data_IF_107628270885
#
_entry.id   IF_107628270885
#
_cell.length_a   1.000
_cell.length_b   1.000
_cell.length_c   1.000
_cell.angle_alpha   90.00
_cell.angle_beta   90.00
_cell.angle_gamma   90.00
#
_symmetry.space_group_name_H-M   'P 1'
#
loop_
_entity.id
_entity.type
_entity.pdbx_description
1 polymer ?
#
# COMPACT_ATOMS: atom_id res chain seq x y z
N UNK A 1 -7.90 -1.24 -25.00
CA UNK A 1 -7.39 -1.86 -24.00
C UNK A 1 -6.12 -2.77 -24.31
N UNK A 2 -5.43 -3.25 -23.60
CA UNK A 2 -4.55 -4.51 -24.16
C UNK A 2 -4.86 -5.40 -23.42
N UNK A 3 -4.89 -6.66 -24.46
CA UNK A 3 -5.21 -8.21 -24.06
C UNK A 3 -4.31 -8.34 -22.07
N UNK A 4 -5.08 -8.67 -21.58
CA UNK A 4 -4.97 -9.38 -20.40
C UNK A 4 -3.57 -10.01 -20.25
N UNK A 5 -3.01 -10.78 -20.95
CA UNK A 5 -2.38 -11.32 -21.21
C UNK A 5 -1.08 -10.95 -22.07
N UNK A 6 -0.51 -9.86 -22.70
CA UNK A 6 0.23 -9.05 -23.15
C UNK A 6 0.52 -8.35 -22.11
N UNK A 7 -0.31 -7.34 -21.29
CA UNK A 7 -0.23 -6.60 -19.86
C UNK A 7 0.50 -7.04 -19.01
N UNK A 8 0.24 -8.93 -18.45
CA UNK A 8 0.83 -9.72 -17.81
C UNK A 8 2.42 -9.68 -17.68
N UNK A 9 2.41 -10.55 -19.31
CA UNK A 9 3.95 -10.68 -19.88
C UNK A 9 4.87 -9.21 -19.83
N UNK A 10 4.12 -8.05 -20.37
CA UNK A 10 4.56 -6.62 -19.93
C UNK A 10 5.39 -6.50 -19.24
N UNK A 11 4.29 -6.85 -17.93
CA UNK A 11 4.96 -6.42 -16.49
C UNK A 11 6.15 -7.36 -16.02
N UNK A 12 5.71 -8.55 -15.65
CA UNK A 12 6.82 -9.31 -15.75
C UNK A 12 8.24 -9.80 -16.21
N UNK A 13 8.13 -9.52 -17.48
CA UNK A 13 9.56 -8.78 -18.58
C UNK A 13 9.83 -7.94 -17.87
N UNK A 14 9.17 -6.52 -17.29
CA UNK A 14 9.83 -5.24 -17.22
C UNK A 14 10.38 -5.28 -15.53
N UNK A 15 9.94 -6.13 -14.24
CA UNK A 15 9.95 -6.83 -13.08
C UNK A 15 11.52 -7.23 -13.68
N UNK A 16 11.95 -8.51 -14.20
CA UNK A 16 12.87 -8.69 -14.46
C UNK A 16 13.56 -7.70 -14.67
N UNK A 17 13.68 -6.89 -15.53
CA UNK A 17 14.42 -6.15 -16.71
C UNK A 17 14.88 -4.84 -15.23
N UNK A 18 14.09 -5.09 -14.32
CA UNK A 18 14.96 -4.13 -13.04
C UNK A 18 16.01 -4.86 -12.38
N UNK A 19 15.70 -5.89 -12.08
CA UNK A 19 17.03 -6.92 -11.59
C UNK A 19 18.63 -6.93 -12.41
N UNK A 20 18.09 -6.67 -13.89
CA UNK A 20 19.08 -6.93 -15.10
C UNK A 20 20.07 -5.76 -15.20
N UNK A 21 19.37 -4.04 -15.03
CA UNK A 21 19.66 -3.32 -15.60
C UNK A 21 19.70 -2.07 -15.04
N UNK A 22 18.97 -2.17 -14.05
CA UNK A 22 18.47 -1.28 -13.12
C UNK A 22 19.97 -0.14 -12.16
N UNK A 23 20.70 -1.46 -12.07
CA UNK A 23 21.76 -0.61 -11.18
C UNK A 23 22.89 0.27 -12.30
N UNK A 24 23.60 1.30 -11.82
CA UNK A 24 24.50 1.78 -12.65
C UNK A 24 25.55 0.70 -13.41
N UNK A 25 26.09 0.05 -12.22
CA UNK A 25 27.45 -1.41 -12.92
C UNK A 25 26.63 -2.42 -13.38
N UNK A 26 25.36 -2.47 -13.87
CA UNK A 26 24.62 -3.68 -14.60
C UNK A 26 25.46 -3.29 -15.88
N UNK A 27 25.81 -4.88 -16.57
CA UNK A 27 25.84 -4.45 -17.53
C UNK A 27 24.64 -4.53 -19.19
N UNK A 28 24.79 -3.23 -19.54
CA UNK A 28 23.50 -2.87 -20.27
C UNK A 28 22.86 -2.22 -18.93
N UNK A 29 23.28 -1.41 -18.13
CA UNK A 29 22.45 -0.19 -17.26
C UNK A 29 22.12 0.77 -18.64
N UNK A 30 20.52 0.87 -17.78
CA UNK A 30 19.84 1.78 -18.29
C UNK A 30 20.66 2.70 -18.19
N UNK A 31 20.31 4.00 -18.80
CA UNK A 31 20.68 5.42 -18.40
C UNK A 31 19.72 5.98 -17.48
N UNK A 32 20.10 7.38 -16.89
CA UNK A 32 19.16 8.03 -16.28
C UNK A 32 18.07 8.94 -16.75
N UNK A 33 18.30 9.25 -17.70
CA UNK A 33 17.19 9.35 -18.53
C UNK A 33 15.74 8.56 -18.93
N UNK A 34 16.02 7.33 -19.06
CA UNK A 34 15.46 5.93 -19.62
C UNK A 34 14.31 5.45 -17.74
N UNK A 35 15.41 5.93 -17.14
CA UNK A 35 14.89 5.26 -15.60
C UNK A 35 14.28 6.48 -15.19
N UNK A 36 14.28 7.78 -15.50
CA UNK A 36 13.80 9.19 -15.12
C UNK A 36 12.21 8.55 -15.93
N UNK A 37 12.25 8.45 -16.86
CA UNK A 37 10.85 7.99 -18.05
C UNK A 37 10.07 7.14 -17.49
N UNK A 38 10.87 5.66 -17.07
CA UNK A 38 10.63 4.83 -16.94
C UNK A 38 9.26 5.11 -15.12
N UNK A 39 10.18 6.12 -14.56
CA UNK A 39 9.63 6.17 -13.26
C UNK A 39 8.18 6.80 -13.26
N UNK A 40 8.38 7.88 -14.30
CA UNK A 40 7.42 9.03 -14.57
C UNK A 40 6.11 7.97 -15.23
N UNK A 41 5.81 7.15 -15.64
CA UNK A 41 4.90 6.20 -15.86
C UNK A 41 5.13 5.28 -15.22
N UNK A 42 5.71 4.87 -14.68
CA UNK A 42 4.92 3.76 -13.09
C UNK A 42 4.05 4.60 -12.68
N UNK A 43 4.20 5.93 -12.01
CA UNK A 43 3.25 6.61 -10.96
C UNK A 43 1.92 7.22 -11.67
N UNK A 44 1.67 7.39 -13.24
CA UNK A 44 1.08 8.41 -13.75
C UNK A 44 -0.27 7.83 -13.61
N UNK A 45 -0.86 6.00 -13.45
CA UNK A 45 -1.47 6.26 -13.76
C UNK A 45 -1.94 4.59 -12.65
N UNK A 46 -2.94 4.73 -12.07
CA UNK A 46 -3.22 3.31 -10.67
C UNK A 46 -4.52 2.49 -11.10
N UNK A 47 -5.11 2.79 -12.59
CA UNK A 47 -5.95 1.66 -12.96
C UNK A 47 -6.34 0.12 -13.66
N UNK A 48 -5.19 -0.18 -13.50
CA UNK A 48 -5.46 -1.73 -13.38
C UNK A 48 -6.79 -2.24 -13.31
N UNK A 49 -8.03 -3.00 -13.88
CA UNK A 49 -9.06 -3.64 -13.21
C UNK A 49 -8.35 -5.09 -12.58
N UNK A 50 -7.42 -6.06 -13.12
CA UNK A 50 -7.12 -7.20 -12.81
C UNK A 50 -6.19 -7.24 -11.70
N UNK A 51 -6.55 -7.54 -10.39
CA UNK A 51 -5.98 -7.49 -9.82
C UNK A 51 -4.38 -8.05 -9.23
N UNK A 52 -4.34 -9.52 -10.22
CA UNK A 52 -3.19 -9.70 -10.06
C UNK A 52 -2.16 -9.02 -10.98
N UNK A 53 -2.10 -8.14 -11.97
CA UNK A 53 -1.50 -7.65 -12.73
C UNK A 53 -1.83 -6.23 -11.98
N UNK A 54 -2.17 -5.95 -11.24
CA UNK A 54 -1.91 -4.77 -10.63
C UNK A 54 -1.23 -5.19 -8.89
N UNK A 55 -1.38 -6.34 -8.50
CA UNK A 55 -0.26 -6.72 -7.74
C UNK A 55 1.35 -6.56 -8.28
N UNK A 56 1.30 -7.41 -9.59
CA UNK A 56 2.66 -6.89 -9.99
C UNK A 56 2.93 -5.85 -10.40
N UNK A 57 2.71 -5.24 -10.78
CA UNK A 57 2.48 -3.61 -10.69
C UNK A 57 3.18 -3.20 -9.33
N UNK A 58 2.19 -3.09 -8.72
CA UNK A 58 2.83 -2.92 -6.88
C UNK A 58 4.40 -3.39 -6.48
N UNK A 59 4.60 -4.64 -6.70
CA UNK A 59 5.49 -5.36 -7.00
C UNK A 59 6.68 -4.81 -7.32
N UNK A 60 6.58 -4.28 -8.82
CA UNK A 60 7.75 -3.71 -9.64
C UNK A 60 7.54 -2.10 -8.94
N UNK A 61 6.80 -1.29 -8.94
CA UNK A 61 7.34 -0.58 -8.55
C UNK A 61 7.84 -0.37 -6.98
N UNK A 62 8.01 -1.16 -6.13
CA UNK A 62 8.03 -1.02 -4.61
C UNK A 62 9.82 -1.87 -4.85
N UNK A 63 9.86 -2.61 -5.66
CA UNK A 63 11.17 -3.12 -6.22
C UNK A 63 11.93 -1.36 -6.86
N UNK A 64 11.82 -0.98 -7.64
CA UNK A 64 12.17 0.24 -8.33
C UNK A 64 12.72 1.67 -6.97
N UNK A 65 11.36 1.34 -6.03
CA UNK A 65 11.66 2.27 -5.22
C UNK A 65 12.86 1.91 -3.71
N UNK A 66 13.12 0.41 -3.71
CA UNK A 66 13.75 -0.07 -2.63
C UNK A 66 15.46 0.45 -3.47
N UNK A 67 15.79 0.83 -4.52
CA UNK A 67 16.79 1.11 -5.25
C UNK A 67 17.12 2.70 -5.01
N UNK A 68 15.57 3.34 -5.70
CA UNK A 68 15.93 4.84 -5.36
C UNK A 68 15.29 5.91 -4.59
N UNK A 69 13.99 5.39 -3.91
CA UNK A 69 13.49 5.83 -3.21
C UNK A 69 14.53 6.32 -1.37
N UNK A 70 14.36 7.47 -0.82
CA UNK A 70 13.81 8.83 -1.75
C UNK A 70 15.03 9.76 -2.50
N UNK A 71 15.34 9.38 -2.92
CA UNK A 71 16.76 10.10 -3.09
C UNK A 71 16.72 10.54 -5.20
N UNK A 72 16.94 9.25 -5.42
CA UNK A 72 16.56 9.46 -7.04
C UNK A 72 14.74 9.75 -7.35
N UNK A 73 14.25 9.25 -6.17
CA UNK A 73 12.31 9.13 -6.65
C UNK A 73 11.67 10.13 -5.43
N UNK A 74 11.69 11.37 -5.14
CA UNK A 74 11.52 11.22 -4.11
C UNK A 74 9.94 12.22 -4.36
N UNK A 75 9.12 12.09 -5.70
CA UNK A 75 7.68 12.11 -6.03
C UNK A 75 7.04 10.64 -5.78
N UNK A 76 7.09 9.63 -5.36
CA UNK A 76 6.58 8.57 -5.37
C UNK A 76 5.75 8.09 -4.57
N UNK A 77 5.75 8.69 -2.97
CA UNK A 77 5.08 8.39 -1.75
C UNK A 77 4.22 9.77 -2.44
N UNK A 78 4.69 11.18 -2.14
CA UNK A 78 3.34 11.70 -2.42
C UNK A 78 2.68 11.29 -3.58
N UNK A 79 2.32 10.78 -4.65
CA UNK A 79 1.69 11.04 -5.52
C UNK A 79 0.72 9.63 -5.15
N UNK A 80 1.63 8.78 -4.05
CA UNK A 80 0.74 7.30 -3.69
C UNK A 80 -0.55 7.77 -2.74
N UNK A 81 0.10 9.17 -1.63
CA UNK A 81 -0.40 9.29 -0.87
C UNK A 81 -2.02 10.54 -1.20
N UNK A 82 -1.89 10.65 -2.01
CA UNK A 82 -2.89 11.87 -2.88
C UNK A 82 -3.56 11.05 -3.86
N UNK A 83 -3.31 9.83 -4.41
CA UNK A 83 -3.87 8.75 -5.24
C UNK A 83 -4.77 8.26 -4.29
N UNK A 84 -4.71 7.97 -2.83
CA UNK A 84 -5.38 7.11 -1.89
C UNK A 84 -6.14 8.18 -1.46
N UNK A 85 -6.24 9.17 -1.65
CA UNK A 85 -7.03 10.25 -1.03
C UNK A 85 -8.53 10.69 -2.45
N UNK A 86 -7.74 9.89 -3.38
CA UNK A 86 -8.72 10.26 -4.34
C UNK A 86 -10.12 9.29 -4.10
N UNK A 87 -11.00 9.63 -5.12
CA UNK A 87 -12.41 9.42 -4.59
C UNK A 87 -12.90 8.17 -5.59
N UNK A 88 -12.03 7.66 -6.68
CA UNK A 88 -12.12 6.77 -7.84
C UNK A 88 -11.90 5.34 -6.97
N UNK A 89 -12.64 4.75 -6.82
CA UNK A 89 -12.83 3.34 -5.87
C UNK A 89 -11.35 2.26 -6.38
N UNK A 90 -11.16 2.19 -7.65
CA UNK A 90 -10.56 1.56 -8.20
C UNK A 90 -9.11 1.89 -7.67
N UNK A 91 -8.72 2.96 -8.52
CA UNK A 91 -7.27 3.78 -8.21
C UNK A 91 -7.16 4.19 -6.97
N UNK A 92 -7.56 4.36 -6.02
CA UNK A 92 -7.78 4.48 -4.55
C UNK A 92 -6.87 3.48 -4.26
N UNK A 93 -8.06 2.02 -4.50
CA UNK A 93 -7.37 0.78 -3.72
C UNK A 93 -5.81 0.19 -4.50
N UNK A 94 -5.62 0.71 -5.59
CA UNK A 94 -4.44 0.36 -6.91
C UNK A 94 -2.95 0.85 -5.68
N UNK A 95 -3.51 2.65 -5.54
CA UNK A 95 -2.34 3.09 -4.61
C UNK A 95 -2.04 2.90 -3.60
N UNK A 96 -3.18 2.27 -2.75
CA UNK A 96 -3.29 1.50 -1.23
C UNK A 96 -2.30 0.07 -1.63
N UNK A 97 -2.63 -0.33 -2.65
CA UNK A 97 -1.93 -1.85 -2.32
C UNK A 97 -0.32 -1.96 -3.41
N UNK A 98 0.34 -0.55 -4.00
CA UNK A 98 1.20 -0.32 -4.23
C UNK A 98 1.91 0.85 -3.38
N UNK A 99 1.13 1.37 -1.99
CA UNK A 99 1.56 2.20 -1.23
C UNK A 99 1.98 0.93 0.03
N UNK A 100 1.69 -0.14 0.42
CA UNK A 100 1.65 -1.17 1.39
C UNK A 100 3.01 -1.65 0.87
N UNK A 101 3.09 -2.31 -0.63
CA UNK A 101 4.38 -2.84 -1.14
C UNK A 101 5.73 -2.07 -1.15
N UNK A 102 5.43 -0.67 -1.35
CA UNK A 102 6.46 0.77 -1.31
C UNK A 102 6.75 0.28 0.32
N UNK A 103 5.81 0.26 1.37
CA UNK A 103 6.58 0.62 2.82
C UNK A 103 7.14 -0.97 2.85
N UNK A 104 6.44 -2.03 3.31
CA UNK A 104 6.95 -3.45 2.93
C UNK A 104 8.32 -3.52 2.57
N UNK A 105 8.62 -2.76 1.22
CA UNK A 105 10.14 -3.12 0.91
C UNK A 105 11.26 -2.10 1.53
N UNK A 106 10.57 -0.61 1.84
CA UNK A 106 11.32 0.03 2.34
C UNK A 106 11.45 0.06 3.89
N UNK A 107 10.75 -1.04 4.86
CA UNK A 107 10.91 -1.11 6.15
C UNK A 107 11.82 -2.17 5.98
N UNK A 108 12.06 -3.02 5.05
CA UNK A 108 12.78 -4.26 5.03
C UNK A 108 14.40 -3.94 4.92
N UNK A 109 14.33 -2.43 4.73
CA UNK A 109 16.29 -2.05 4.62
C UNK A 109 17.02 -2.01 5.54
N UNK A 110 18.00 -2.57 5.89
CA UNK A 110 18.50 -2.68 6.99
C UNK A 110 19.90 -1.62 7.64
N UNK A 111 20.69 -1.31 6.74
CA UNK A 111 21.70 -0.12 6.56
C UNK A 111 20.52 0.94 7.58
N UNK A 112 22.17 1.44 8.79
CA UNK A 112 21.89 2.71 9.26
C UNK A 112 21.13 3.54 8.81
N UNK A 113 21.64 4.25 7.73
CA UNK A 113 20.82 5.41 6.85
C UNK A 113 19.55 5.41 6.35
N UNK A 114 19.57 3.64 5.70
CA UNK A 114 17.54 3.92 5.73
C UNK A 114 17.12 3.30 5.97
N UNK A 115 16.93 2.53 7.38
CA UNK A 115 16.40 3.09 8.83
C UNK A 115 16.21 4.34 9.18
N UNK A 116 16.88 5.28 9.39
CA UNK A 116 16.59 6.90 9.65
C UNK A 116 15.68 7.27 8.40
N UNK A 117 16.04 7.09 7.30
CA UNK A 117 15.08 7.17 6.20
C UNK A 117 13.53 6.58 6.28
N UNK A 118 13.48 5.67 6.80
CA UNK A 118 12.16 4.87 6.87
C UNK A 118 11.62 5.11 8.19
N UNK A 119 12.35 5.63 9.24
CA UNK A 119 11.85 6.31 10.80
C UNK A 119 11.51 8.23 9.90
N UNK A 120 12.09 8.92 9.46
CA UNK A 120 11.57 9.97 8.95
C UNK A 120 10.36 9.67 8.26
N UNK A 121 10.23 9.17 7.23
CA UNK A 121 9.13 8.75 6.91
C UNK A 121 7.89 8.14 7.08
N UNK A 122 7.96 7.11 8.41
CA UNK A 122 6.97 6.74 9.03
C UNK A 122 6.27 7.82 9.87
N UNK A 123 7.28 8.24 10.81
CA UNK A 123 7.02 9.72 11.39
C UNK A 123 6.06 10.98 10.60
N UNK A 124 6.61 11.16 8.96
CA UNK A 124 6.17 11.90 8.00
C UNK A 124 4.34 11.69 7.73
N UNK A 125 3.87 10.34 7.88
CA UNK A 125 2.91 9.62 7.02
C UNK A 125 1.89 9.14 8.28
N UNK A 126 2.11 8.68 9.88
CA UNK A 126 1.95 8.02 10.85
C UNK A 126 0.39 8.33 10.98
N UNK A 127 -0.17 9.67 11.15
CA UNK A 127 -1.55 10.41 11.63
C UNK A 127 -2.07 9.57 10.21
N UNK A 128 -1.59 10.26 8.86
CA UNK A 128 -2.11 9.98 8.10
C UNK A 128 -2.91 8.31 7.84
N UNK A 129 -1.59 7.33 7.26
CA UNK A 129 -2.29 6.27 8.02
C UNK A 129 -3.34 5.24 9.07
N UNK A 130 -3.31 6.38 10.11
CA UNK A 130 -4.21 5.94 11.33
C UNK A 130 -5.61 6.17 10.87
N UNK A 131 -5.73 7.35 10.49
CA UNK A 131 -7.06 8.30 10.32
C UNK A 131 -7.27 7.47 8.73
N UNK A 132 -7.06 6.94 7.67
CA UNK A 132 -7.30 6.23 6.23
C UNK A 132 -8.08 4.94 6.85
N UNK A 133 -6.86 4.28 7.77
CA UNK A 133 -7.51 2.59 8.32
C UNK A 133 -9.02 2.87 9.24
N UNK A 134 -9.11 3.92 9.89
CA UNK A 134 -10.11 4.60 11.01
C UNK A 134 -11.38 5.04 9.87
N UNK A 135 -11.04 5.47 9.05
CA UNK A 135 -11.70 5.89 8.02
C UNK A 135 -12.82 4.67 7.26
N UNK A 136 -11.23 4.00 6.99
CA UNK A 136 -11.96 2.42 5.69
C UNK A 136 -12.71 1.34 6.74
N UNK A 137 -12.57 1.24 8.25
CA UNK A 137 -12.85 0.50 9.16
C UNK A 137 -14.84 0.79 9.55
N UNK A 138 -14.62 2.46 9.66
CA UNK A 138 -15.91 2.77 9.78
C UNK A 138 -16.93 2.42 8.75
N UNK A 139 -16.19 3.05 7.37
CA UNK A 139 -17.13 2.55 6.21
C UNK A 139 -17.19 1.27 6.06
N UNK A 140 -16.53 0.15 6.29
CA UNK A 140 -16.99 -1.64 5.91
C UNK A 140 -18.23 -1.28 7.25
N UNK A 141 -17.76 -1.17 8.62
CA UNK A 141 -18.91 -1.10 9.48
C UNK A 141 -20.54 -0.30 9.10
N UNK A 142 -20.31 0.48 8.57
CA UNK A 142 -21.38 0.77 8.36
C UNK A 142 -22.29 0.22 6.96
N UNK A 143 -21.04 -0.32 5.84
CA UNK A 143 -22.16 -1.08 4.88
C UNK A 143 -21.91 -2.68 5.19
N UNK A 144 -21.41 -2.76 5.99
CA UNK A 144 -22.34 -4.29 6.27
C UNK A 144 -23.49 -4.57 7.19
N UNK A 145 -23.52 -3.23 7.92
CA UNK A 145 -24.88 -3.30 8.45
C UNK A 145 -25.90 -2.99 7.52
N UNK A 146 -25.96 -1.61 6.41
CA UNK A 146 -26.82 -1.63 5.36
C UNK A 146 -26.79 -2.67 4.32
N UNK A 147 -26.52 -4.03 4.07
CA UNK A 147 -26.37 -5.10 3.38
C UNK A 147 -25.96 -4.88 2.35
N UNK A 148 -24.67 -3.96 1.86
CA UNK A 148 -23.98 -3.94 1.09
C UNK A 148 -22.85 -4.45 0.61
N UNK A 149 -22.77 -5.55 0.59
CA UNK A 149 -21.51 -6.20 0.39
C UNK A 149 -20.73 -5.93 -0.18
N UNK A 150 -21.26 -6.02 -1.70
CA UNK A 150 -19.80 -5.24 -2.71
C UNK A 150 -19.31 -4.56 -2.02
N UNK A 151 -19.58 -3.05 -1.52
CA UNK A 151 -18.85 -2.16 -0.89
C UNK A 151 -18.34 -2.08 0.57
N UNK A 152 -19.18 -2.79 1.07
CA UNK A 152 -18.30 -3.52 2.39
C UNK A 152 -17.26 -4.70 2.20
N UNK A 153 -17.13 -5.41 1.21
CA UNK A 153 -15.56 -6.32 0.73
C UNK A 153 -14.95 -5.03 0.50
N UNK A 154 -14.92 -4.19 -0.79
CA UNK A 154 -14.17 -2.71 -1.08
C UNK A 154 -13.84 -2.17 0.05
N UNK A 155 -14.60 -2.43 1.18
CA UNK A 155 -13.86 -1.10 2.17
C UNK A 155 -13.41 -1.77 2.95
N UNK A 156 -13.10 -3.34 3.20
CA UNK A 156 -12.77 -4.36 3.94
C UNK A 156 -11.11 -4.80 3.64
N UNK A 157 -11.13 -4.91 1.98
CA UNK A 157 -9.81 -5.00 1.28
C UNK A 157 -8.59 -3.68 1.65
N UNK A 158 -9.48 -2.52 1.25
CA UNK A 158 -8.61 -1.22 2.21
C UNK A 158 -8.19 -0.72 3.41
N UNK A 159 -9.31 -1.32 4.17
CA UNK A 159 -9.04 -1.26 5.94
C UNK A 159 -7.23 -2.55 5.89
N UNK A 160 -7.49 -3.56 5.54
CA UNK A 160 -6.54 -4.35 5.35
C UNK A 160 -5.59 -3.80 5.28
N UNK A 161 -5.55 -3.71 3.62
CA UNK A 161 -4.04 -2.89 3.33
C UNK A 161 -3.51 -1.88 3.96
N UNK A 162 -4.31 -0.75 5.05
CA UNK A 162 -3.98 -0.29 5.41
C UNK A 162 -3.56 -0.46 6.47
N UNK A 163 -3.91 -1.31 7.43
CA UNK A 163 -3.80 -2.21 8.60
C UNK A 163 -2.20 -2.75 8.25
N UNK A 164 -1.95 -3.49 7.43
CA UNK A 164 -0.36 -3.75 6.78
C UNK A 164 0.36 -2.35 6.40
N UNK A 165 0.07 -1.24 6.24
CA UNK A 165 1.04 -0.69 6.30
C UNK A 165 1.56 0.17 7.52
N UNK A 166 0.61 0.10 8.27
CA UNK A 166 0.46 1.02 9.94
C UNK A 166 1.14 0.06 10.52
N UNK A 167 1.19 -1.50 10.60
CA UNK A 167 2.07 -2.83 10.82
C UNK A 167 3.54 -2.80 11.02
N UNK A 168 3.51 -1.85 9.60
CA UNK A 168 5.47 -1.87 9.16
C UNK A 168 5.50 -0.79 9.81
N UNK A 169 4.82 0.63 9.46
CA UNK A 169 5.33 1.62 10.29
C UNK A 169 5.17 1.42 11.80
N UNK A 170 4.49 1.18 12.41
CA UNK A 170 4.81 0.88 14.07
C UNK A 170 6.09 0.17 14.48
N UNK A 171 6.50 -1.46 13.59
CA UNK A 171 7.39 -2.07 14.02
C UNK A 171 8.73 -1.48 14.07
N UNK A 172 8.88 -0.97 12.25
CA UNK A 172 10.22 -0.51 11.89
C UNK A 172 10.31 1.55 11.92
N UNK A 173 9.11 1.96 11.92
CA UNK A 173 9.34 2.89 11.57
C UNK A 173 9.91 3.93 13.34
N UNK A 174 9.61 3.67 14.32
CA UNK A 174 9.67 3.77 15.81
C UNK A 174 10.90 2.59 16.61
N UNK A 175 11.77 3.34 17.11
CA UNK A 175 12.83 2.82 18.16
C UNK A 175 12.19 2.27 19.44
N UNK A 176 11.11 3.24 19.81
CA UNK A 176 10.26 3.21 20.79
C UNK A 176 9.04 3.40 20.82
N UNK A 177 8.11 2.36 20.20
CA UNK A 177 7.09 2.53 19.97
C UNK A 177 6.00 3.18 21.11
N UNK A 178 6.16 2.33 22.04
CA UNK A 178 5.49 2.71 23.23
C UNK A 178 5.53 4.34 24.10
N UNK A 179 6.48 4.78 23.56
CA UNK A 179 6.57 6.20 23.98
C UNK A 179 5.80 7.79 23.22
N UNK A 180 5.54 6.69 21.84
CA UNK A 180 4.74 8.04 21.22
C UNK A 180 2.90 7.48 21.12
N UNK A 181 2.60 8.90 21.31
CA UNK A 181 1.57 8.33 21.70
C UNK A 181 0.64 8.11 20.43
N UNK A 182 0.88 9.09 19.10
CA UNK A 182 -0.30 8.48 18.01
C UNK A 182 0.29 6.56 17.69
N UNK A 183 1.16 6.58 18.25
CA UNK A 183 1.32 4.49 18.24
C UNK A 183 0.36 3.80 18.95
N UNK A 184 0.46 4.42 20.69
CA UNK A 184 -0.02 4.08 21.47
C UNK A 184 -1.83 4.53 21.40
N UNK A 185 -2.08 5.70 20.64
CA UNK A 185 -3.60 5.58 20.48
C UNK A 185 -3.75 4.28 19.44
N UNK A 186 -3.48 4.63 18.26
CA UNK A 186 -3.32 2.95 17.30
C UNK A 186 -3.65 1.79 17.64
N UNK A 187 -2.70 1.57 18.50
CA UNK A 187 -2.74 0.37 19.51
C UNK A 187 -4.07 -0.19 20.19
N UNK A 188 -4.12 1.37 20.90
CA UNK A 188 -5.41 1.13 21.68
C UNK A 188 -6.94 1.29 20.83
N UNK A 189 -7.03 1.63 19.48
CA UNK A 189 -8.18 1.87 18.65
C UNK A 189 -7.89 0.09 18.00
N UNK A 190 -7.07 -0.34 17.61
CA UNK A 190 -7.03 -1.90 17.28
C UNK A 190 -7.56 -2.41 18.47
N UNK A 191 -7.57 -2.84 19.65
CA UNK A 191 -8.36 -3.58 20.41
C UNK A 191 -9.93 -3.01 20.57
N UNK A 192 -10.16 -1.48 20.43
CA UNK A 192 -11.50 -1.41 20.66
C UNK A 192 -12.39 -2.22 19.12
N UNK A 193 -11.49 -1.80 18.46
CA UNK A 193 -12.29 -2.90 17.05
C UNK A 193 -11.96 -3.71 16.77
N UNK A 194 -11.10 -4.25 17.60
CA UNK A 194 -11.49 -6.32 17.22
C UNK A 194 -12.93 -6.61 17.50
N UNK A 195 -13.11 -6.05 18.79
CA UNK A 195 -14.26 -6.02 19.59
C UNK A 195 -15.36 -6.42 18.07
N UNK A 196 -15.42 -5.00 17.60
CA UNK A 196 -16.23 -4.94 16.73
C UNK A 196 -16.34 -5.89 15.56
N UNK A 197 -15.53 -6.21 15.19
CA UNK A 197 -15.39 -6.89 14.17
C UNK A 197 -15.62 -8.51 14.78
N UNK A 198 -15.59 -8.97 15.77
CA UNK A 198 -15.89 -9.91 16.35
C UNK A 198 -17.33 -10.43 16.57
N UNK A 199 -18.00 -9.27 17.26
CA UNK A 199 -19.14 -8.80 16.96
C UNK A 199 -20.31 -9.04 15.93
N UNK A 200 -19.52 -8.67 14.33
CA UNK A 200 -19.74 -8.48 13.48
C UNK A 200 -20.17 -10.31 12.66
N UNK A 201 -18.70 -10.96 12.73
CA UNK A 201 -18.37 -12.15 12.82
C UNK A 201 -19.55 -13.19 13.27
N UNK A 202 -19.52 -12.63 14.78
CA UNK A 202 -20.65 -13.28 15.32
C UNK A 202 -22.06 -13.22 14.19
N UNK A 203 -22.12 -12.18 13.97
CA UNK A 203 -23.82 -11.57 13.37
C UNK A 203 -23.93 -12.48 12.01
N UNK A 204 -22.97 -12.15 11.05
CA UNK A 204 -22.84 -13.09 10.02
C UNK A 204 -23.01 -14.35 9.62
N UNK A 205 -22.21 -15.46 11.37
CA UNK A 205 -22.42 -16.55 11.55
C UNK A 205 -23.74 -16.94 11.76
N UNK A 206 -24.20 -16.21 12.68
CA UNK A 206 -25.67 -16.66 13.17
C UNK A 206 -26.85 -16.11 11.99
N UNK A 207 -26.70 -15.13 11.50
CA UNK A 207 -27.52 -14.98 9.99
C UNK A 207 -27.04 -15.11 8.99
N UNK A 208 -26.64 -16.16 8.67
CA UNK A 208 -25.81 -16.22 7.32
C UNK A 208 -27.26 -16.11 6.14
N UNK A 209 -28.33 -16.19 6.02
CA UNK A 209 -29.28 -15.93 5.12
C UNK A 209 -29.03 -14.44 5.10
N UNK A 210 -28.63 -13.64 6.05
CA UNK A 210 -28.57 -11.91 6.01
C UNK A 210 -27.26 -11.77 4.87
N UNK A 211 -27.01 -12.56 3.64
CA UNK A 211 -25.35 -12.01 3.08
C UNK A 211 -26.23 -12.30 1.65
N UNK A 212 -27.84 -12.85 1.24
CA UNK A 212 -28.34 -13.27 -0.07
C UNK A 212 -29.42 -11.93 -0.01
#
# INVERSE_FOLDING_TARGET
>A
MLDVNVRWLAVLYFKNGIDRYWRRVAPNALSEEEKTSLRAGLITNFNEPVNQIATQIAVLIAKVARLDCPRQWPELIPVLLESVKGQDGLQQHRALLTFYHVTKTLASKRLAQDKRLFQDLASGIYSFACSLWSHHTDCFLQQICARDEPAALSSLERTLLSLKVLRKLTVHGFQEPQQNMEVMGFLNAVFERLKEFLECCEYLLLYPESLL
#
